data_IF_609253792457
#
_entry.id   IF_609253792457
#
_cell.length_a   1.000
_cell.length_b   1.000
_cell.length_c   1.000
_cell.angle_alpha   90.00
_cell.angle_beta   90.00
_cell.angle_gamma   90.00
#
_symmetry.space_group_name_H-M   'P 1'
#
loop_
_entity.id
_entity.type
_entity.pdbx_description
1 polymer ?
#
# COMPACT_ATOMS: atom_id res chain seq x y z
N UNK A 1 -30.27 24.34 8.99
CA UNK A 1 -30.75 22.96 8.27
C UNK A 1 -31.48 22.30 8.65
N UNK A 2 -30.97 21.84 9.62
CA UNK A 2 -32.13 20.63 10.16
C UNK A 2 -33.30 21.12 10.91
N UNK A 3 -33.56 22.05 11.44
CA UNK A 3 -35.22 22.71 12.06
C UNK A 3 -35.89 22.96 10.87
N UNK A 4 -35.34 23.78 9.72
CA UNK A 4 -35.61 24.14 8.49
C UNK A 4 -36.20 22.49 7.58
N UNK A 5 -35.38 21.65 7.61
CA UNK A 5 -35.83 20.50 6.45
C UNK A 5 -37.47 19.84 7.80
N UNK A 6 -37.23 20.35 9.10
CA UNK A 6 -38.24 19.24 9.73
C UNK A 6 -39.61 20.37 9.36
N UNK A 7 -39.27 21.56 9.71
CA UNK A 7 -40.72 22.05 9.30
C UNK A 7 -40.85 22.06 7.93
N UNK A 8 -40.49 22.20 6.89
CA UNK A 8 -40.53 22.60 5.28
C UNK A 8 -41.49 21.08 5.26
N UNK A 9 -40.76 19.53 6.19
CA UNK A 9 -41.29 18.42 6.18
C UNK A 9 -42.61 18.32 6.41
N UNK A 10 -42.95 18.77 7.32
CA UNK A 10 -44.16 18.74 8.16
C UNK A 10 -45.76 19.74 7.38
N UNK A 11 -44.87 20.74 6.75
CA UNK A 11 -45.87 21.12 5.92
C UNK A 11 -46.37 21.11 4.66
N UNK A 12 -45.03 20.04 3.72
CA UNK A 12 -45.36 19.65 2.64
C UNK A 12 -45.64 18.14 2.87
N UNK A 13 -45.30 17.77 3.83
CA UNK A 13 -46.03 15.98 3.57
C UNK A 13 -44.33 15.54 3.31
N UNK A 14 -43.74 16.03 2.45
CA UNK A 14 -42.25 15.00 1.74
C UNK A 14 -41.14 15.75 2.09
N UNK A 15 -40.03 15.07 1.98
CA UNK A 15 -38.80 15.74 1.81
C UNK A 15 -38.76 17.12 0.98
N UNK A 16 -38.06 18.29 2.06
CA UNK A 16 -38.16 19.72 1.45
C UNK A 16 -36.94 19.40 0.21
N UNK A 17 -36.34 20.37 -1.12
CA UNK A 17 -35.86 20.32 -1.96
C UNK A 17 -34.81 21.45 -1.61
N UNK A 18 -33.51 20.93 -2.20
CA UNK A 18 -32.38 21.84 -1.75
C UNK A 18 -32.47 23.62 -1.82
N UNK A 19 -33.79 23.85 -3.55
CA UNK A 19 -33.94 25.28 -3.47
C UNK A 19 -34.90 25.80 -2.31
N UNK A 20 -36.14 24.68 -1.82
CA UNK A 20 -36.67 25.57 -1.03
C UNK A 20 -36.18 25.61 0.65
N UNK A 21 -35.33 24.98 0.69
CA UNK A 21 -34.63 25.07 1.72
C UNK A 21 -33.69 26.31 1.84
N UNK A 22 -33.04 26.93 0.75
CA UNK A 22 -32.13 27.81 0.48
C UNK A 22 -32.88 29.44 0.36
N UNK A 23 -34.42 29.17 -0.39
CA UNK A 23 -35.08 30.35 -0.16
C UNK A 23 -35.85 30.46 1.71
N UNK A 24 -35.65 29.51 2.11
CA UNK A 24 -36.43 29.40 3.60
C UNK A 24 -35.81 30.02 4.46
N UNK A 25 -34.17 29.61 4.21
CA UNK A 25 -32.92 30.33 5.29
C UNK A 25 -32.52 31.14 4.57
N UNK A 26 -32.91 31.82 3.26
CA UNK A 26 -32.31 32.86 2.44
C UNK A 26 -30.54 33.17 2.55
N UNK A 27 -30.46 31.45 2.09
CA UNK A 27 -29.16 31.52 2.11
C UNK A 27 -28.70 30.68 0.20
N UNK A 28 -28.00 30.88 -0.02
CA UNK A 28 -27.53 30.27 -1.51
C UNK A 28 -27.49 28.28 -1.53
N UNK A 29 -27.84 28.17 -2.51
CA UNK A 29 -28.11 26.52 -2.58
C UNK A 29 -26.44 25.90 -2.34
N UNK A 30 -25.44 26.65 -2.96
CA UNK A 30 -24.30 25.80 -2.63
C UNK A 30 -23.91 25.87 -1.18
N UNK A 31 -24.59 26.93 -0.29
CA UNK A 31 -24.27 26.45 1.59
C UNK A 31 -25.36 26.16 1.70
N UNK A 32 -26.74 25.49 1.26
CA UNK A 32 -27.11 24.60 1.47
C UNK A 32 -26.55 22.86 1.55
N UNK A 33 -25.88 22.88 0.09
CA UNK A 33 -25.52 21.67 0.15
C UNK A 33 -24.22 21.52 0.89
N UNK A 34 -23.04 22.95 0.77
CA UNK A 34 -21.93 22.24 2.30
C UNK A 34 -22.52 22.28 3.64
N UNK A 35 -24.08 23.02 3.64
CA UNK A 35 -24.19 22.33 5.31
C UNK A 35 -24.95 21.20 5.12
N UNK A 36 -25.15 20.60 4.49
CA UNK A 36 -26.16 19.05 4.15
C UNK A 36 -24.71 17.73 4.18
N UNK A 37 -23.27 18.05 3.28
CA UNK A 37 -22.57 17.09 3.55
C UNK A 37 -21.58 17.51 4.28
N UNK A 38 -21.54 18.72 5.43
CA UNK A 38 -20.98 18.97 6.57
C UNK A 38 -21.42 18.11 7.88
N UNK A 39 -23.12 18.34 7.79
CA UNK A 39 -23.77 17.40 8.49
C UNK A 39 -23.32 15.93 8.53
N UNK A 40 -23.71 15.59 7.13
CA UNK A 40 -22.99 14.17 6.74
C UNK A 40 -21.87 13.55 7.16
N UNK A 41 -20.88 14.42 7.16
CA UNK A 41 -19.56 14.37 8.15
C UNK A 41 -19.45 13.85 9.49
N UNK A 42 -20.63 14.44 9.86
CA UNK A 42 -20.78 13.40 11.86
C UNK A 42 -21.60 12.28 12.06
N UNK A 43 -22.33 12.29 10.76
CA UNK A 43 -22.71 10.83 10.69
C UNK A 43 -21.36 9.61 10.33
N UNK A 44 -20.89 9.24 11.26
CA UNK A 44 -20.21 7.91 11.12
C UNK A 44 -20.86 6.70 10.34
N UNK A 45 -20.64 6.67 9.09
CA UNK A 45 -21.49 5.59 8.84
C UNK A 45 -20.55 3.74 9.22
N UNK A 46 -21.62 3.27 9.90
CA UNK A 46 -21.10 1.98 10.77
C UNK A 46 -20.53 1.45 9.22
N UNK A 47 -19.05 0.73 8.75
CA UNK A 47 -18.77 -0.05 8.35
C UNK A 47 -19.09 -1.81 8.04
N UNK A 48 -19.90 -2.20 9.08
CA UNK A 48 -20.72 -2.87 8.60
C UNK A 48 -21.83 -2.83 8.37
N UNK A 49 -22.04 -1.46 7.32
CA UNK A 49 -23.80 -1.93 6.54
C UNK A 49 -23.26 -1.77 5.21
N UNK A 50 -23.70 -2.50 4.09
CA UNK A 50 -23.55 -2.50 2.84
C UNK A 50 -23.18 -1.26 2.33
N UNK A 51 -22.79 -1.60 1.12
CA UNK A 51 -22.61 -0.31 0.66
C UNK A 51 -23.63 0.38 -0.28
N UNK A 52 -23.97 -0.41 -1.44
CA UNK A 52 -25.27 0.01 -2.36
C UNK A 52 -26.51 -0.87 -2.10
N UNK A 53 -26.72 -2.24 -1.26
CA UNK A 53 -28.15 -2.40 -1.28
C UNK A 53 -27.77 -3.41 -0.19
N UNK A 54 -28.86 -3.97 0.69
CA UNK A 54 -29.06 -4.84 1.09
C UNK A 54 -28.01 -6.48 1.10
N UNK A 55 -28.01 -6.84 -0.56
CA UNK A 55 -27.19 -7.79 -0.47
C UNK A 55 -25.91 -7.59 -0.94
N UNK A 56 -25.19 -6.28 -0.74
CA UNK A 56 -23.92 -5.71 -1.10
C UNK A 56 -22.84 -6.55 0.08
N UNK A 57 -22.12 -6.24 0.23
CA UNK A 57 -20.64 -6.98 1.70
C UNK A 57 -20.79 -5.54 2.66
N UNK A 58 -20.48 -5.57 3.54
CA UNK A 58 -20.08 -4.63 3.92
C UNK A 58 -19.16 -4.19 3.67
N UNK A 59 -19.35 -2.36 3.71
CA UNK A 59 -18.09 -1.86 3.62
C UNK A 59 -16.75 -2.01 4.05
N UNK A 60 -16.20 -2.42 5.39
CA UNK A 60 -15.21 -3.31 5.60
C UNK A 60 -14.96 -4.44 4.83
N UNK A 61 -15.63 -5.18 4.20
CA UNK A 61 -15.36 -6.42 3.47
C UNK A 61 -14.61 -5.61 1.95
N UNK A 62 -14.90 -4.69 1.40
CA UNK A 62 -14.47 -4.39 0.09
C UNK A 62 -12.98 -3.37 0.50
N UNK A 63 -12.95 -2.99 1.70
CA UNK A 63 -11.28 -2.64 2.16
C UNK A 63 -10.20 -3.45 1.84
N UNK A 64 -9.67 -3.56 0.88
CA UNK A 64 -8.00 -4.56 -0.07
C UNK A 64 -6.95 -3.93 1.45
N UNK A 65 -6.28 -4.84 1.80
CA UNK A 65 -4.87 -4.72 2.34
C UNK A 65 -3.44 -4.82 1.28
N UNK A 66 -2.44 -4.14 1.52
CA UNK A 66 -1.56 -4.31 0.88
C UNK A 66 -1.16 -6.19 1.38
N UNK A 67 -0.80 -6.59 0.01
CA UNK A 67 -0.12 -8.25 0.64
C UNK A 67 1.31 -8.03 0.02
N UNK A 68 1.41 -8.00 1.83
CA UNK A 68 2.89 -8.40 2.33
C UNK A 68 3.92 -9.51 1.22
N UNK A 69 3.19 -10.34 0.64
CA UNK A 69 3.77 -11.04 0.02
C UNK A 69 4.29 -10.97 -1.25
N UNK A 70 3.68 -9.89 -1.99
CA UNK A 70 4.29 -8.80 -3.09
C UNK A 70 5.17 -7.97 -3.20
N UNK A 71 5.48 -7.76 -1.41
CA UNK A 71 6.84 -7.00 -0.92
C UNK A 71 7.87 -7.67 -1.69
N UNK A 72 8.79 -6.80 -2.74
CA UNK A 72 10.07 -7.12 -2.91
C UNK A 72 9.94 -8.61 -4.02
N UNK A 73 8.49 -8.90 -4.54
CA UNK A 73 8.67 -10.04 -5.95
C UNK A 73 9.37 -9.49 -7.06
N UNK A 74 9.28 -8.04 -7.36
CA UNK A 74 10.00 -7.48 -8.50
C UNK A 74 11.77 -7.82 -8.07
N UNK A 75 11.74 -7.34 -6.78
CA UNK A 75 13.60 -7.63 -6.61
C UNK A 75 13.91 -9.07 -6.95
N UNK A 76 12.98 -10.31 -6.33
CA UNK A 76 13.42 -11.39 -6.59
C UNK A 76 13.55 -11.78 -7.55
N UNK A 77 12.25 -11.31 -8.28
CA UNK A 77 12.51 -12.09 -10.37
C UNK A 77 13.81 -11.50 -10.79
N UNK A 78 13.67 -9.78 -10.88
CA UNK A 78 14.90 -9.36 -11.71
C UNK A 78 16.27 -9.59 -10.87
N UNK A 79 16.74 -10.47 -9.39
CA UNK A 79 17.89 -10.75 -9.31
C UNK A 79 18.24 -12.37 -9.03
N UNK A 80 17.34 -13.27 -9.67
CA UNK A 80 17.68 -13.77 -10.16
C UNK A 80 18.14 -14.49 -11.45
N UNK A 81 18.09 -13.95 -12.03
CA UNK A 81 18.95 -13.86 -14.06
C UNK A 81 20.10 -13.63 -13.33
N UNK A 82 19.96 -12.47 -12.41
CA UNK A 82 21.73 -11.99 -12.30
C UNK A 82 22.54 -12.83 -11.51
N UNK A 83 22.01 -13.36 -10.69
CA UNK A 83 22.24 -14.54 -9.69
C UNK A 83 23.09 -16.16 -10.55
N UNK A 84 22.03 -16.13 -11.76
CA UNK A 84 22.57 -17.08 -12.27
C UNK A 84 23.81 -16.90 -13.37
N UNK A 85 23.83 -15.41 -13.55
CA UNK A 85 25.15 -15.48 -14.60
C UNK A 85 26.38 -14.93 -13.43
N UNK A 86 26.79 -14.58 -12.20
CA UNK A 86 27.58 -15.00 -11.32
C UNK A 86 28.24 -16.42 -11.41
N UNK A 87 29.90 -16.05 -11.40
CA UNK A 87 30.68 -17.29 -11.82
C UNK A 87 30.38 -18.31 -10.23
N UNK A 88 30.79 -19.88 -10.44
CA UNK A 88 30.48 -20.59 -9.62
C UNK A 88 30.95 -20.10 -8.41
N UNK A 89 32.18 -19.96 -8.61
CA UNK A 89 32.54 -19.31 -6.73
C UNK A 89 32.32 -18.54 -5.96
N UNK A 90 31.76 -17.54 -6.95
CA UNK A 90 31.13 -16.17 -6.62
C UNK A 90 29.75 -16.53 -5.75
N UNK A 91 28.75 -17.36 -6.64
CA UNK A 91 27.47 -17.86 -6.32
C UNK A 91 27.65 -18.81 -5.05
N UNK A 92 28.62 -19.71 -4.98
CA UNK A 92 29.26 -20.66 -3.55
C UNK A 92 29.16 -19.62 -2.68
N UNK A 93 29.89 -18.58 -2.40
CA UNK A 93 30.76 -17.75 -1.87
C UNK A 93 29.21 -17.14 -0.91
N UNK A 94 28.48 -16.39 -1.28
CA UNK A 94 26.84 -15.77 -1.52
C UNK A 94 25.91 -17.28 -0.79
N UNK A 95 25.98 -18.20 -1.13
CA UNK A 95 25.51 -18.75 -0.60
C UNK A 95 25.58 -19.20 0.67
N UNK A 96 26.93 -19.68 0.83
CA UNK A 96 27.86 -20.02 2.66
C UNK A 96 27.84 -18.57 3.22
N UNK A 97 27.30 -17.32 2.63
CA UNK A 97 27.41 -16.18 4.04
C UNK A 97 26.15 -16.00 3.96
N UNK A 98 24.37 -16.20 3.10
CA UNK A 98 23.47 -15.33 3.08
C UNK A 98 22.70 -16.70 3.70
N UNK A 99 22.73 -17.96 3.04
CA UNK A 99 21.69 -18.96 3.38
C UNK A 99 22.63 -20.39 4.70
N UNK A 100 23.78 -19.85 4.34
CA UNK A 100 24.73 -20.79 5.20
C UNK A 100 25.41 -19.85 7.02
N UNK A 101 25.05 -19.15 7.28
CA UNK A 101 25.14 -18.28 8.34
C UNK A 101 26.69 -18.21 8.69
N UNK A 102 27.13 -18.19 7.18
CA UNK A 102 29.18 -18.53 7.45
C UNK A 102 29.71 -17.67 7.69
N UNK A 103 30.95 -17.05 8.66
CA UNK A 103 31.58 -15.84 9.23
C UNK A 103 32.68 -15.95 7.41
N UNK A 104 32.87 -14.95 7.42
CA UNK A 104 33.89 -14.65 5.68
C UNK A 104 35.28 -15.29 6.30
N UNK A 105 35.80 -15.40 7.69
CA UNK A 105 36.76 -16.51 7.86
C UNK A 105 36.40 -17.71 7.95
N UNK A 106 34.88 -18.60 7.83
CA UNK A 106 34.98 -19.58 7.60
C UNK A 106 34.54 -19.82 6.33
N UNK A 107 34.04 -19.18 5.56
CA UNK A 107 33.95 -19.32 4.13
C UNK A 107 35.51 -19.26 3.37
N UNK A 108 36.43 -18.52 4.45
CA UNK A 108 37.88 -18.58 3.47
C UNK A 108 38.06 -20.09 3.53
N UNK A 109 38.09 -20.65 5.16
CA UNK A 109 38.80 -21.77 5.33
C UNK A 109 37.73 -23.17 4.03
N UNK A 110 36.67 -22.88 4.32
CA UNK A 110 35.85 -23.55 2.97
C UNK A 110 36.22 -23.38 1.35
N UNK A 111 36.34 -22.15 1.04
CA UNK A 111 36.93 -22.12 -0.73
C UNK A 111 38.30 -21.76 -0.86
N UNK A 112 39.14 -22.39 0.15
CA UNK A 112 40.61 -22.73 0.19
C UNK A 112 41.02 -21.26 -0.28
N UNK A 113 40.93 -19.58 0.33
CA UNK A 113 41.01 -18.29 -0.10
C UNK A 113 41.80 -17.34 1.19
N UNK A 114 41.62 -16.61 1.38
CA UNK A 114 41.92 -15.79 2.53
C UNK A 114 40.94 -14.91 2.76
N UNK A 115 40.59 -14.94 3.95
CA UNK A 115 39.28 -14.18 4.49
C UNK A 115 39.02 -12.42 3.34
N UNK A 116 40.16 -12.18 3.75
CA UNK A 116 40.26 -10.59 2.51
C UNK A 116 39.88 -10.58 1.20
N UNK A 117 40.51 -12.18 0.53
CA UNK A 117 39.81 -11.94 -0.79
C UNK A 117 38.20 -12.61 -0.32
N UNK A 118 37.74 -13.11 0.57
CA UNK A 118 36.17 -13.60 0.16
C UNK A 118 35.74 -12.31 0.68
N UNK A 119 36.24 -11.08 1.18
CA UNK A 119 35.44 -10.13 1.82
C UNK A 119 35.51 -9.25 0.27
N UNK A 120 36.86 -8.94 -0.31
CA UNK A 120 36.94 -8.26 -1.31
C UNK A 120 35.67 -9.04 -2.81
N UNK A 121 35.73 -10.14 -3.07
CA UNK A 121 34.82 -10.88 -3.97
C UNK A 121 33.24 -10.31 -3.24
N UNK A 122 32.94 -10.41 -2.04
CA UNK A 122 31.84 -10.20 -1.35
C UNK A 122 31.48 -8.66 -1.87
N UNK A 123 32.34 -7.90 -1.38
CA UNK A 123 31.53 -6.26 -1.50
C UNK A 123 31.65 -6.42 -3.58
N UNK A 124 32.75 -6.75 -4.48
CA UNK A 124 32.74 -6.74 -5.88
C UNK A 124 31.08 -6.81 -5.98
N UNK A 125 30.81 -8.55 -6.10
CA UNK A 125 29.67 -8.75 -6.60
C UNK A 125 28.56 -8.28 -5.81
N UNK A 126 28.47 -7.91 -4.55
CA UNK A 126 26.93 -7.46 -4.25
C UNK A 126 27.16 -5.48 -4.75
N UNK A 127 28.13 -5.62 -5.21
CA UNK A 127 28.11 -3.78 -5.77
C UNK A 127 27.65 -4.16 -7.22
N UNK A 128 28.30 -4.98 -8.54
CA UNK A 128 27.91 -5.38 -9.30
C UNK A 128 26.35 -5.82 -9.21
N UNK A 129 25.67 -6.53 -8.55
CA UNK A 129 24.19 -6.79 -8.19
C UNK A 129 23.88 -5.45 -8.47
N UNK A 130 24.00 -5.59 -7.10
CA UNK A 130 23.12 -3.62 -7.10
C UNK A 130 23.46 -2.68 -8.26
N UNK A 131 24.41 -2.56 -8.89
CA UNK A 131 24.18 -1.46 -10.23
C UNK A 131 23.50 -2.52 -11.24
N UNK A 132 23.52 -3.56 -11.63
CA UNK A 132 22.70 -4.21 -12.59
C UNK A 132 21.42 -4.11 -11.94
N UNK A 133 20.71 -4.26 -10.68
CA UNK A 133 19.37 -3.98 -10.39
C UNK A 133 19.25 -2.51 -10.68
N UNK A 134 19.73 -1.46 -10.35
CA UNK A 134 19.37 -0.04 -10.29
C UNK A 134 19.42 0.58 -12.24
N UNK A 135 19.92 -0.21 -12.69
CA UNK A 135 19.86 0.48 -14.50
C UNK A 135 18.35 -0.23 -15.07
N UNK A 136 18.03 0.70 -14.62
CA UNK A 136 16.42 0.87 -15.43
C UNK A 136 16.57 0.60 -17.10
N UNK A 137 15.71 0.06 -17.13
CA UNK A 137 15.21 0.21 -19.03
C UNK A 137 15.62 1.04 -19.80
#
# INVERSE_FOLDING_TARGET
LTSATAELSQLHGRAPTVHELAQRLSISEEEVLEGLESANAYSTLSLDVPDTDDESPAVADTLGAEDDALEGVEYRESLKPLLEELPPREKKILLLRFFGNMTQSQIAQEVGISQMHVSRLLARTLAQLRDKLLVEE
#
